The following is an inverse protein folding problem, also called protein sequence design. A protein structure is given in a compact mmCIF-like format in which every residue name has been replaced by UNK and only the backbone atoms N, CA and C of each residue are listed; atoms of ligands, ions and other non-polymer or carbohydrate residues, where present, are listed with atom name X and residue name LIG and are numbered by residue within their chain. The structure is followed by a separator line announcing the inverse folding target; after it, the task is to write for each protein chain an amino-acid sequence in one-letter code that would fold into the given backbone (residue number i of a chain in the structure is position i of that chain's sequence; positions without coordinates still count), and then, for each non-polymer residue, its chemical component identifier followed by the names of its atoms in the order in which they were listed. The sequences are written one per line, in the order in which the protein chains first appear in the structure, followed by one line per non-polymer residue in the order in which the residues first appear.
data_IF_181111231399
#
_entry.id   IF_181111231399
#
_cell.length_a   1.000
_cell.length_b   1.000
_cell.length_c   1.000
_cell.angle_alpha   90.00
_cell.angle_beta   90.00
_cell.angle_gamma   90.00
#
_symmetry.space_group_name_H-M   'P 1'
#
loop_
_entity.id
_entity.type
_entity.pdbx_description
1 polymer ?
#
# COMPACT_ATOMS: atom_id res chain seq x y z
N UNK A 1 -30.84 25.32 34.18
CA UNK A 1 -30.31 24.02 34.52
C UNK A 1 -29.79 23.11 33.52
N UNK A 2 -30.18 22.99 32.00
CA UNK A 2 -29.45 22.64 31.01
C UNK A 2 -28.59 23.00 30.39
N UNK A 3 -27.99 24.40 30.41
CA UNK A 3 -26.09 24.64 30.16
C UNK A 3 -25.74 24.25 30.52
N UNK A 4 -25.53 23.84 32.01
CA UNK A 4 -24.59 22.64 32.42
C UNK A 4 -24.05 21.90 32.05
N UNK A 5 -25.15 20.86 32.14
CA UNK A 5 -25.08 19.30 31.24
C UNK A 5 -24.63 19.39 30.04
N UNK A 6 -24.86 20.38 29.33
CA UNK A 6 -24.48 21.17 27.58
C UNK A 6 -22.94 20.84 27.92
N UNK A 7 -22.92 21.90 29.17
CA UNK A 7 -21.06 22.68 29.02
C UNK A 7 -20.18 21.28 29.40
N UNK A 8 -20.79 20.38 30.45
CA UNK A 8 -19.77 19.26 31.16
C UNK A 8 -19.42 17.98 29.48
N UNK A 9 -20.99 17.76 28.97
CA UNK A 9 -20.78 17.01 27.96
C UNK A 9 -19.85 17.08 26.89
N UNK A 10 -19.82 18.75 26.68
CA UNK A 10 -18.56 19.40 25.70
C UNK A 10 -16.84 18.80 26.53
N UNK A 11 -16.82 18.95 27.74
CA UNK A 11 -15.96 19.19 28.20
C UNK A 11 -15.59 17.17 27.99
N UNK A 12 -16.47 16.14 28.33
CA UNK A 12 -16.31 14.90 28.28
C UNK A 12 -16.11 14.58 26.87
N UNK A 13 -16.22 15.38 25.88
CA UNK A 13 -16.09 14.92 24.52
C UNK A 13 -14.46 15.69 23.86
N UNK A 14 -14.12 16.99 24.68
CA UNK A 14 -13.04 17.38 24.29
C UNK A 14 -11.71 16.09 24.91
N UNK A 15 -11.52 15.87 26.29
CA UNK A 15 -11.07 14.43 27.08
C UNK A 15 -11.19 14.08 26.22
N UNK A 16 -11.80 13.27 25.44
CA UNK A 16 -11.71 11.99 25.01
C UNK A 16 -11.31 11.75 23.64
N UNK A 17 -11.51 13.45 23.02
CA UNK A 17 -10.81 13.60 21.50
C UNK A 17 -9.08 14.03 21.82
N UNK A 18 -8.76 14.03 22.70
CA UNK A 18 -7.14 14.71 22.90
C UNK A 18 -6.54 13.43 23.42
N UNK A 19 -6.96 12.26 24.44
CA UNK A 19 -7.22 10.96 24.58
C UNK A 19 -7.30 10.46 23.02
N UNK A 20 -7.75 10.16 22.56
CA UNK A 20 -7.74 9.75 20.70
C UNK A 20 -6.30 10.39 20.02
N UNK A 21 -6.57 11.81 19.88
CA UNK A 21 -5.19 12.21 19.39
C UNK A 21 -4.16 11.96 19.79
N UNK A 22 -3.86 11.54 21.39
CA UNK A 22 -2.40 11.29 21.88
C UNK A 22 -2.13 10.13 21.50
N UNK A 23 -3.40 9.03 21.78
CA UNK A 23 -2.85 7.98 21.16
C UNK A 23 -2.89 7.59 19.86
N UNK A 24 -3.56 8.22 19.13
CA UNK A 24 -2.96 8.26 17.62
C UNK A 24 -1.45 8.59 16.78
N UNK A 25 -0.86 9.42 17.55
CA UNK A 25 0.16 10.23 17.42
C UNK A 25 1.15 8.96 17.79
N UNK A 26 0.99 8.16 18.82
CA UNK A 26 1.90 7.15 19.47
C UNK A 26 1.64 6.33 18.18
N UNK A 27 0.60 6.06 18.03
CA UNK A 27 0.44 4.72 17.29
C UNK A 27 1.09 5.42 15.70
N UNK A 28 1.00 6.03 14.87
CA UNK A 28 1.83 6.73 14.09
C UNK A 28 3.55 6.62 14.36
N UNK A 29 3.75 7.27 14.89
CA UNK A 29 5.42 7.01 15.23
C UNK A 29 5.92 5.54 15.26
N UNK A 30 4.95 4.75 16.23
CA UNK A 30 4.74 3.28 16.23
C UNK A 30 5.38 2.39 14.66
N UNK A 31 4.39 2.95 13.95
CA UNK A 31 4.16 2.20 12.79
C UNK A 31 5.50 2.74 12.07
N UNK A 32 5.79 4.10 12.04
CA UNK A 32 7.03 4.72 11.39
C UNK A 32 8.37 3.86 12.11
N UNK A 33 8.33 3.71 12.62
CA UNK A 33 9.13 2.56 13.35
C UNK A 33 9.54 1.30 13.23
N UNK A 34 8.54 0.78 12.48
CA UNK A 34 7.69 -0.51 12.22
C UNK A 34 7.90 -1.30 13.74
N UNK A 35 7.48 -0.92 14.40
CA UNK A 35 6.97 -1.31 15.96
C UNK A 35 5.48 -1.50 16.35
N UNK A 36 5.32 -2.49 15.42
CA UNK A 36 4.16 -3.17 15.67
C UNK A 36 3.30 -3.65 17.30
N UNK A 37 4.20 -3.92 18.18
CA UNK A 37 3.05 -3.90 19.40
C UNK A 37 3.09 -3.26 20.20
N UNK A 38 4.04 -2.21 19.86
CA UNK A 38 3.37 -0.87 20.33
C UNK A 38 2.43 0.34 19.51
N UNK A 39 2.50 -0.12 18.11
CA UNK A 39 1.18 0.64 17.50
C UNK A 39 0.09 -0.17 17.82
N UNK A 40 0.14 -1.50 18.11
CA UNK A 40 -1.66 -2.25 18.55
C UNK A 40 -1.92 -1.95 19.85
N UNK A 41 -1.19 -1.77 20.86
CA UNK A 41 -1.06 -1.33 22.07
C UNK A 41 -1.79 0.17 22.39
N UNK A 42 -1.18 1.05 21.39
CA UNK A 42 -2.29 2.66 21.03
C UNK A 42 -3.00 2.32 20.42
N UNK A 43 -3.36 2.19 19.52
CA UNK A 43 -4.70 1.23 19.23
C UNK A 43 -5.74 1.49 19.97
N UNK A 44 -5.23 -0.03 20.69
CA UNK A 44 -6.07 -0.24 22.20
C UNK A 44 -6.48 0.32 22.96
N UNK A 45 -5.17 1.19 23.32
CA UNK A 45 -5.71 2.48 24.06
C UNK A 45 -6.82 3.32 23.35
N UNK A 46 -6.56 3.89 22.16
CA UNK A 46 -7.83 4.19 21.40
C UNK A 46 -8.94 4.15 21.48
N UNK A 47 -9.20 2.69 21.54
CA UNK A 47 -10.86 1.77 21.78
C UNK A 47 -11.01 2.03 22.72
N UNK A 48 -10.22 2.24 23.77
CA UNK A 48 -10.62 2.15 25.85
C UNK A 48 -10.84 3.77 25.63
N UNK A 49 -10.51 4.63 24.71
CA UNK A 49 -11.55 5.90 24.81
C UNK A 49 -13.33 5.96 24.35
N UNK A 50 -13.43 5.51 23.86
CA UNK A 50 -15.32 4.52 23.00
C UNK A 50 -15.67 4.52 24.60
N UNK A 51 -14.30 3.97 25.83
CA UNK A 51 -15.73 3.34 26.87
C UNK A 51 -16.69 4.17 27.83
N UNK A 52 -17.12 5.34 26.91
CA UNK A 52 -17.71 6.11 28.00
C UNK A 52 -19.18 6.30 27.64
N UNK A 53 -19.64 6.52 28.68
CA UNK A 53 -21.47 6.19 28.78
C UNK A 53 -21.94 7.81 29.45
N UNK A 54 -21.05 8.72 28.80
CA UNK A 54 -21.53 10.03 29.48
C UNK A 54 -21.77 10.42 28.28
N UNK A 55 -21.56 10.65 26.65
CA UNK A 55 -21.73 10.80 25.90
C UNK A 55 -23.11 11.09 25.20
N UNK A 56 -23.80 12.09 24.74
CA UNK A 56 -25.09 12.14 24.14
C UNK A 56 -24.90 11.28 22.65
N UNK A 57 -26.21 10.80 21.87
CA UNK A 57 -25.25 9.56 21.08
C UNK A 57 -25.17 10.22 19.84
N UNK A 58 -24.90 11.80 19.60
CA UNK A 58 -24.27 12.53 18.56
C UNK A 58 -22.80 12.88 18.95
N UNK A 59 -22.63 12.54 19.95
CA UNK A 59 -21.07 13.29 20.48
C UNK A 59 -20.53 11.63 20.42
N UNK A 60 -21.22 10.69 20.76
CA UNK A 60 -20.32 9.45 20.88
C UNK A 60 -19.81 9.07 18.95
N UNK A 61 -20.98 9.41 18.43
CA UNK A 61 -20.58 8.63 17.15
C UNK A 61 -19.44 9.72 16.29
N UNK A 62 -19.54 11.17 17.15
CA UNK A 62 -18.37 11.88 16.98
C UNK A 62 -17.37 11.59 17.06
N UNK A 63 -17.09 10.91 18.25
CA UNK A 63 -16.13 10.42 18.81
C UNK A 63 -15.43 8.90 18.24
N UNK A 64 -16.50 7.96 18.12
CA UNK A 64 -16.31 6.85 16.95
C UNK A 64 -15.93 7.32 15.51
N UNK A 65 -16.66 8.22 15.15
CA UNK A 65 -16.03 8.10 13.97
C UNK A 65 -14.79 8.47 13.68
N UNK A 66 -14.25 9.85 14.47
CA UNK A 66 -12.59 10.17 14.58
C UNK A 66 -11.93 8.86 14.87
N UNK A 67 -12.07 8.09 15.99
CA UNK A 67 -11.34 6.93 16.14
C UNK A 67 -11.60 5.52 15.03
N UNK A 68 -12.61 5.55 14.10
CA UNK A 68 -12.46 4.64 12.78
C UNK A 68 -11.62 5.04 12.04
N UNK A 69 -11.31 6.62 11.87
CA UNK A 69 -10.87 6.98 10.88
C UNK A 69 -9.12 6.72 11.15
N UNK A 70 -8.40 7.07 12.29
CA UNK A 70 -7.00 7.00 13.19
C UNK A 70 -6.99 5.14 12.58
N UNK A 71 -7.82 4.02 12.99
CA UNK A 71 -7.98 2.64 12.67
C UNK A 71 -7.91 1.99 11.20
N UNK A 72 -8.82 3.21 10.72
CA UNK A 72 -8.22 2.72 8.92
C UNK A 72 -7.11 3.37 8.61
N UNK A 73 -5.92 3.94 9.24
CA UNK A 73 -4.71 4.20 8.77
C UNK A 73 -3.91 2.96 9.19
N UNK A 74 -4.11 2.27 10.63
CA UNK A 74 -3.76 1.13 10.94
C UNK A 74 -4.03 0.11 10.13
N UNK A 75 -5.33 -0.28 9.15
CA UNK A 75 -5.68 -1.07 8.49
C UNK A 75 -4.99 -1.29 7.04
N UNK A 76 -4.71 0.12 6.93
CA UNK A 76 -3.83 0.50 5.49
C UNK A 76 -2.61 0.03 5.62
N UNK A 77 -1.46 0.19 6.98
CA UNK A 77 -0.40 -0.41 7.56
C UNK A 77 -0.25 -1.98 7.26
N UNK A 78 -1.49 -2.45 7.64
CA UNK A 78 -1.77 -4.12 6.99
C UNK A 78 -2.16 -4.48 5.87
N UNK A 79 -2.25 -3.59 5.18
CA UNK A 79 -2.58 -3.98 3.74
C UNK A 79 -1.30 -3.90 2.52
N UNK A 80 -0.39 -4.22 2.62
CA UNK A 80 0.72 -4.32 2.03
C UNK A 80 0.02 -5.60 1.67
N UNK A 81 -1.01 -6.14 0.68
CA UNK A 81 -1.45 -7.29 0.78
C UNK A 81 -0.77 -7.95 -0.50
N UNK A 82 0.92 -8.34 -0.12
CA UNK A 82 2.03 -8.79 -1.08
C UNK A 82 2.48 -7.95 -1.71
N UNK A 83 3.75 -7.78 -1.42
CA UNK A 83 4.66 -6.71 -2.47
C UNK A 83 4.50 -7.31 -4.01
N UNK A 84 3.92 -7.24 -4.77
CA UNK A 84 3.39 -7.75 -5.82
C UNK A 84 4.32 -7.13 -6.53
N UNK A 85 4.75 -6.05 -6.30
CA UNK A 85 6.01 -5.44 -7.22
C UNK A 85 7.09 -6.35 -6.88
N UNK A 86 7.70 -6.77 -5.46
CA UNK A 86 8.56 -7.70 -5.44
C UNK A 86 9.00 -8.80 -5.86
N UNK A 87 7.61 -9.65 -6.03
CA UNK A 87 7.09 -11.00 -6.29
C UNK A 87 7.34 -10.87 -7.69
N UNK A 88 6.55 -10.07 -8.80
CA UNK A 88 6.77 -9.69 -9.89
C UNK A 88 7.92 -9.82 -10.32
N UNK A 89 8.58 -8.71 -9.93
CA UNK A 89 10.55 -8.41 -9.92
C UNK A 89 11.43 -9.89 -10.15
N UNK A 90 10.82 -10.18 -8.50
CA UNK A 90 11.55 -11.32 -8.58
C UNK A 90 10.98 -13.28 -9.52
N UNK A 91 9.66 -13.15 -9.99
CA UNK A 91 9.46 -13.66 -10.96
C UNK A 91 10.09 -13.48 -12.39
N UNK A 92 9.91 -12.55 -12.46
CA UNK A 92 10.74 -11.87 -14.23
C UNK A 92 12.11 -12.19 -14.08
N UNK A 93 13.08 -12.06 -13.07
CA UNK A 93 14.11 -12.05 -13.04
C UNK A 93 14.69 -13.41 -13.11
N UNK A 94 13.99 -14.50 -12.56
CA UNK A 94 14.01 -16.06 -12.88
C UNK A 94 14.03 -16.30 -14.11
N UNK A 95 12.47 -16.00 -14.54
CA UNK A 95 12.56 -16.23 -16.29
C UNK A 95 13.76 -15.92 -17.06
N UNK A 96 14.39 -14.16 -16.63
CA UNK A 96 15.24 -13.82 -17.50
C UNK A 96 16.57 -14.93 -17.28
N UNK A 97 16.27 -15.41 -16.05
CA UNK A 97 17.95 -16.31 -15.56
C UNK A 97 17.99 -17.76 -15.99
N UNK A 98 16.82 -17.94 -16.06
CA UNK A 98 16.65 -19.20 -16.99
C UNK A 98 16.71 -19.14 -18.40
N UNK A 99 16.15 -18.43 -19.02
CA UNK A 99 15.96 -17.60 -20.71
C UNK A 99 17.41 -17.64 -21.20
N UNK A 100 18.66 -16.78 -20.04
CA UNK A 100 19.92 -16.69 -20.44
C UNK A 100 20.28 -17.77 -20.23
N UNK A 101 20.07 -18.95 -19.33
CA UNK A 101 20.84 -19.71 -18.92
C UNK A 101 20.59 -21.30 -20.20
N UNK A 102 19.40 -21.11 -20.38
CA UNK A 102 18.78 -22.36 -21.30
C UNK A 102 18.54 -21.34 -22.56
N UNK A 103 19.04 -21.48 -24.07
CA UNK A 103 18.80 -20.22 -25.11
C UNK A 103 17.77 -21.32 -25.89
N UNK A 104 17.71 -22.68 -25.18
CA UNK A 104 16.97 -23.99 -26.42
C UNK A 104 15.33 -23.48 -26.35
N UNK A 105 15.30 -22.63 -25.44
CA UNK A 105 13.77 -22.43 -24.45
C UNK A 105 12.85 -21.24 -24.71
N UNK A 106 13.86 -20.09 -25.61
CA UNK A 106 13.81 -19.02 -26.28
C UNK A 106 12.47 -18.76 -27.33
N UNK A 107 12.41 -20.11 -27.98
CA UNK A 107 11.20 -20.36 -28.55
C UNK A 107 9.97 -20.80 -28.00
N UNK A 108 9.80 -20.77 -26.82
CA UNK A 108 8.98 -21.31 -26.13
C UNK A 108 8.17 -20.50 -25.50
N UNK A 109 8.94 -19.64 -25.27
CA UNK A 109 9.15 -17.88 -24.25
C UNK A 109 7.85 -17.41 -25.51
N UNK A 110 8.46 -16.91 -26.86
CA UNK A 110 7.33 -16.12 -27.60
C UNK A 110 6.40 -17.20 -28.19
N UNK A 111 6.27 -18.71 -28.37
CA UNK A 111 4.70 -18.81 -28.49
C UNK A 111 3.85 -18.68 -27.31
N UNK A 112 4.38 -18.70 -26.17
CA UNK A 112 3.47 -18.12 -24.39
C UNK A 112 3.22 -17.01 -24.36
N UNK A 113 3.31 -15.97 -25.19
CA UNK A 113 3.26 -14.30 -25.70
C UNK A 113 3.48 -13.78 -24.23
N UNK A 114 4.84 -14.51 -23.53
CA UNK A 114 5.64 -14.03 -22.16
C UNK A 114 5.76 -12.45 -21.78
N UNK A 115 5.90 -11.98 -22.94
CA UNK A 115 6.51 -10.56 -23.08
C UNK A 115 5.05 -9.61 -22.47
N UNK A 116 4.15 -10.22 -23.67
CA UNK A 116 2.38 -9.46 -23.68
C UNK A 116 2.01 -9.55 -22.39
N UNK A 117 2.06 -10.75 -21.53
CA UNK A 117 1.50 -11.43 -20.37
C UNK A 117 1.77 -10.34 -19.10
N UNK A 118 3.14 -10.32 -19.07
CA UNK A 118 3.98 -9.81 -17.83
C UNK A 118 3.85 -8.52 -17.85
N UNK A 119 3.46 -7.63 -19.35
CA UNK A 119 3.57 -5.80 -19.73
C UNK A 119 2.17 -5.81 -19.17
N UNK A 120 1.36 -6.67 -19.53
CA UNK A 120 0.04 -6.64 -18.94
C UNK A 120 -0.53 -6.58 -17.50
N UNK A 121 0.45 -7.76 -16.78
CA UNK A 121 0.58 -7.78 -15.49
C UNK A 121 1.00 -6.61 -14.78
N UNK A 122 2.07 -5.91 -15.00
CA UNK A 122 2.86 -4.85 -14.63
C UNK A 122 1.53 -3.76 -14.50
N UNK A 123 1.04 -3.24 -16.06
CA UNK A 123 -0.13 -2.30 -16.28
C UNK A 123 -1.01 -2.21 -15.35
N UNK A 124 -1.52 -3.70 -14.67
CA UNK A 124 -3.07 -4.25 -13.32
C UNK A 124 -2.31 -3.52 -12.45
N UNK A 125 -1.13 -3.79 -12.24
CA UNK A 125 -0.44 -4.07 -10.60
C UNK A 125 -0.17 -2.04 -10.59
N UNK A 126 -0.08 -1.11 -11.19
CA UNK A 126 0.15 -0.21 -11.51
C UNK A 126 -0.95 1.06 -11.48
N UNK A 127 -2.25 0.43 -12.07
CA UNK A 127 -3.20 0.93 -12.29
C UNK A 127 -3.88 0.87 -10.77
N UNK A 128 -4.31 -0.54 -10.10
CA UNK A 128 -4.53 -1.20 -8.95
C UNK A 128 -4.04 -0.10 -7.62
N UNK A 129 -2.49 -0.10 -7.71
CA UNK A 129 -1.62 0.63 -6.73
C UNK A 129 -1.99 2.07 -6.81
N UNK A 130 -2.74 2.79 -6.90
CA UNK A 130 -3.18 4.68 -6.82
C UNK A 130 -1.71 5.48 -5.90
N UNK A 131 -1.22 4.96 -5.27
CA UNK A 131 0.13 5.35 -4.38
C UNK A 131 1.04 4.78 -4.19
N UNK A 132 1.36 3.82 -5.91
CA UNK A 132 2.77 3.68 -5.91
C UNK A 132 3.92 4.56 -5.63
N UNK A 133 4.90 4.10 -5.14
CA UNK A 133 5.88 5.02 -5.36
C UNK A 133 6.67 4.95 -6.59
N UNK A 134 7.12 6.23 -6.92
CA UNK A 134 7.86 6.02 -8.67
C UNK A 134 9.09 4.81 -8.23
N UNK A 135 9.56 4.72 -7.42
CA UNK A 135 10.67 3.88 -7.45
C UNK A 135 10.15 2.58 -7.68
N UNK A 136 8.92 1.94 -7.42
CA UNK A 136 7.85 0.99 -7.63
C UNK A 136 7.96 0.63 -8.84
N UNK A 137 7.46 1.83 -9.60
CA UNK A 137 7.12 1.71 -11.23
C UNK A 137 8.60 2.08 -11.72
N UNK A 138 9.58 2.24 -11.38
CA UNK A 138 10.78 1.90 -12.06
C UNK A 138 10.77 0.53 -11.89
N UNK A 139 11.25 -0.22 -10.66
CA UNK A 139 11.65 -1.34 -10.69
C UNK A 139 10.86 -2.52 -11.63
N UNK A 140 9.67 -2.23 -11.31
CA UNK A 140 8.39 -3.39 -12.38
C UNK A 140 9.10 -3.22 -13.72
N UNK A 141 9.13 -1.96 -14.61
CA UNK A 141 9.86 -1.61 -15.61
C UNK A 141 10.94 -2.14 -16.01
N UNK A 142 11.83 -1.70 -15.44
CA UNK A 142 13.59 -2.26 -15.50
C UNK A 142 13.35 -4.28 -15.05
N UNK A 143 12.71 -4.17 -14.28
CA UNK A 143 12.69 -5.96 -14.32
C UNK A 143 12.46 -6.69 -15.71
N UNK A 144 10.62 -5.53 -16.29
CA UNK A 144 10.58 -6.06 -17.57
C UNK A 144 11.46 -6.15 -18.59
N UNK A 145 12.15 -4.99 -18.72
CA UNK A 145 13.08 -4.61 -19.77
C UNK A 145 14.21 -5.66 -19.37
N UNK A 146 14.63 -5.95 -18.35
CA UNK A 146 16.14 -6.77 -18.18
C UNK A 146 15.39 -8.60 -18.21
N UNK A 147 13.96 -8.55 -18.49
CA UNK A 147 13.46 -9.93 -19.01
C UNK A 147 13.17 -9.82 -20.65
N UNK A 148 13.13 -8.79 -21.53
CA UNK A 148 12.48 -8.18 -22.55
C UNK A 148 14.40 -8.85 -23.61
N UNK A 149 15.02 -8.18 -22.72
CA UNK A 149 17.08 -8.18 -23.49
C UNK A 149 17.16 -9.27 -23.46
N UNK A 150 16.81 -10.18 -22.49
CA UNK A 150 17.48 -11.77 -22.18
C UNK A 150 16.63 -12.77 -23.11
N UNK A 151 15.28 -12.68 -23.21
CA UNK A 151 14.80 -13.46 -23.64
C UNK A 151 14.46 -13.41 -25.24
N UNK A 152 14.32 -11.85 -25.55
CA UNK A 152 13.95 -11.19 -27.14
C UNK A 152 15.14 -10.22 -27.66
N UNK A 153 16.48 -10.82 -27.50
CA UNK A 153 17.50 -9.65 -27.89
C UNK A 153 17.17 -9.11 -28.96
N UNK A 154 16.72 -10.05 -29.92
CA UNK A 154 16.27 -8.85 -31.24
C UNK A 154 15.00 -8.32 -31.67
N UNK A 155 14.17 -8.29 -30.56
CA UNK A 155 13.24 -7.61 -30.54
C UNK A 155 13.00 -6.37 -29.67
N UNK A 156 13.87 -5.02 -30.56
CA UNK A 156 14.03 -3.80 -30.32
C UNK A 156 12.50 -3.61 -29.86
N UNK A 157 11.21 -3.48 -30.51
CA UNK A 157 10.23 -2.99 -30.41
C UNK A 157 9.50 -3.19 -29.34
N UNK A 158 10.17 -3.87 -28.58
CA UNK A 158 9.45 -5.21 -27.07
C UNK A 158 9.90 -3.93 -26.30
N UNK A 159 11.77 -3.36 -26.04
CA UNK A 159 12.21 -2.33 -25.54
C UNK A 159 11.84 -1.03 -25.28
N UNK A 160 11.27 -0.86 -26.69
CA UNK A 160 10.72 0.23 -26.99
C UNK A 160 9.35 0.84 -25.89
N UNK A 161 8.65 -0.37 -26.61
CA UNK A 161 7.03 -0.28 -25.83
C UNK A 161 7.36 -0.03 -24.55
N UNK A 162 8.46 -0.69 -23.93
CA UNK A 162 8.08 -0.90 -22.47
C UNK A 162 8.93 0.45 -21.88
N UNK A 163 9.75 1.10 -22.37
CA UNK A 163 10.59 2.80 -22.66
C UNK A 163 9.18 3.82 -22.38
N UNK A 164 8.42 3.19 -23.50
CA UNK A 164 7.60 4.78 -23.72
C UNK A 164 6.16 4.18 -22.82
N UNK A 165 5.95 3.07 -22.65
CA UNK A 165 5.12 3.01 -21.18
C UNK A 165 5.31 3.26 -19.90
N UNK A 166 6.69 3.36 -19.80
CA UNK A 166 7.72 3.66 -18.67
C UNK A 166 7.36 5.37 -18.76
N UNK A 167 7.73 6.09 -19.54
CA UNK A 167 7.47 7.47 -19.47
C UNK A 167 6.36 8.28 -19.70
N UNK A 168 5.82 7.68 -20.58
CA UNK A 168 3.69 7.93 -20.08
C UNK A 168 3.25 7.64 -18.53
N UNK A 169 4.12 6.93 -17.81
CA UNK A 169 3.52 6.79 -16.67
C UNK A 169 3.93 8.00 -15.62
N UNK A 170 5.33 8.57 -16.10
CA UNK A 170 6.15 9.52 -15.52
C UNK A 170 5.60 11.10 -15.91
N UNK A 171 4.94 11.32 -16.40
CA UNK A 171 4.44 12.66 -16.71
C UNK A 171 2.80 13.00 -16.00
#
# INVERSE_FOLDING_TARGET
MEGKAAEDEEKWLAAGIAGLQQNAFYMHRALDSNNLRDALKYSAQMLSELRTSKLSPHKYYELYMRAFDELRKLEMFFKPSVDIKTVLSQLMERLSNYAASSTEVLPEFLQVEAFSKLSNAIGKVIEAQVDMPTVGVVTLYSSLLTFTLHVHPDRLDYADQVLVCFLFKLI
#
